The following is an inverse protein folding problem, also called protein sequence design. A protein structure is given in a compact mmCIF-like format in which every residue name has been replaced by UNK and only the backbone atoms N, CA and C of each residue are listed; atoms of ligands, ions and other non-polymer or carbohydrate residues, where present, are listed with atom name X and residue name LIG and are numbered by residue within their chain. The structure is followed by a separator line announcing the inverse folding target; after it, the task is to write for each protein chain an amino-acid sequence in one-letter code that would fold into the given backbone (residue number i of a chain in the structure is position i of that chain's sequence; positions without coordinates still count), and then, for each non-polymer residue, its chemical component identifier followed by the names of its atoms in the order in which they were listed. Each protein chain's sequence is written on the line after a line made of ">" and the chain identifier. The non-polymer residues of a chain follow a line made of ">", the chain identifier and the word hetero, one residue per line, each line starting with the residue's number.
data_IF_626994707070
#
_entry.id   IF_626994707070
#
_cell.length_a   1.000
_cell.length_b   1.000
_cell.length_c   1.000
_cell.angle_alpha   90.00
_cell.angle_beta   90.00
_cell.angle_gamma   90.00
#
_symmetry.space_group_name_H-M   'P 1'
#
loop_
_entity.id
_entity.type
_entity.pdbx_description
1 polymer ?
#
# COMPACT_ATOMS: atom_id res chain seq x y z
N UNK A 1 -26.28 -1.51 0.61
CA UNK A 1 -25.06 -2.22 0.70
C UNK A 1 -24.03 -2.56 1.63
N UNK A 2 -23.76 -3.59 1.98
CA UNK A 2 -22.49 -3.30 3.06
C UNK A 2 -21.03 -3.95 2.45
N UNK A 3 -20.67 -3.43 1.21
CA UNK A 3 -19.75 -3.84 -0.01
C UNK A 3 -18.72 -3.46 0.71
N UNK A 4 -18.37 -2.42 1.33
CA UNK A 4 -17.11 -2.31 2.36
C UNK A 4 -16.88 -3.67 2.92
N UNK A 5 -17.86 -4.08 3.46
CA UNK A 5 -17.70 -5.09 4.66
C UNK A 5 -17.42 -6.54 4.04
N UNK A 6 -17.90 -6.48 2.57
CA UNK A 6 -17.43 -8.05 2.13
C UNK A 6 -16.50 -7.72 1.34
N UNK A 7 -15.50 -6.65 0.94
CA UNK A 7 -14.14 -6.36 -0.15
C UNK A 7 -13.78 -6.61 1.65
N UNK A 8 -13.50 -5.93 2.96
CA UNK A 8 -13.02 -6.03 3.94
C UNK A 8 -12.57 -7.55 4.33
N UNK A 9 -13.78 -8.26 4.24
CA UNK A 9 -13.69 -9.72 4.96
C UNK A 9 -12.90 -10.83 3.71
N UNK A 10 -13.37 -10.40 2.58
CA UNK A 10 -12.23 -11.12 1.62
C UNK A 10 -10.68 -10.36 1.14
N UNK A 11 -10.62 -9.72 1.51
CA UNK A 11 -9.26 -9.36 1.74
C UNK A 11 -8.36 -9.62 3.29
N UNK A 12 -9.31 -9.70 3.86
CA UNK A 12 -8.71 -10.18 5.33
C UNK A 12 -8.46 -11.75 5.30
N UNK A 13 -8.77 -12.43 4.31
CA UNK A 13 -9.09 -14.27 4.47
C UNK A 13 -7.99 -14.32 3.37
N UNK A 14 -7.64 -13.50 2.71
CA UNK A 14 -6.33 -13.62 1.73
C UNK A 14 -4.88 -13.93 2.46
N UNK A 15 -3.68 -14.06 1.63
CA UNK A 15 -2.16 -13.58 1.94
C UNK A 15 -1.76 -12.13 2.23
N UNK A 16 -1.73 -11.62 3.38
CA UNK A 16 -1.22 -10.37 3.12
C UNK A 16 -0.38 -9.81 2.01
N UNK A 17 -0.88 -9.12 1.30
CA UNK A 17 0.10 -8.04 -0.15
C UNK A 17 -0.60 -6.78 -0.26
N UNK A 18 0.20 -6.01 -1.48
CA UNK A 18 -0.31 -4.52 -1.04
C UNK A 18 -1.12 -4.82 -2.33
N UNK A 19 -1.89 -3.32 -2.23
CA UNK A 19 -3.00 -3.57 -2.71
C UNK A 19 -2.92 -2.16 -3.47
N UNK A 20 -3.11 -2.37 -4.86
CA UNK A 20 -3.65 -0.77 -5.75
C UNK A 20 -4.81 -0.25 -6.02
N UNK A 21 -4.91 0.92 -5.62
CA UNK A 21 -6.42 1.64 -5.80
C UNK A 21 -6.46 2.23 -7.32
N UNK A 22 -7.05 1.80 -8.13
CA UNK A 22 -7.55 2.91 -9.40
C UNK A 22 -8.49 3.89 -9.40
N UNK A 23 -8.70 4.83 -9.85
CA UNK A 23 -7.40 5.43 -10.49
C UNK A 23 -7.01 5.99 -9.09
N UNK A 24 -5.12 6.67 -9.28
CA UNK A 24 -4.27 6.45 -8.49
C UNK A 24 -4.64 8.03 -8.32
N UNK A 25 -4.35 7.85 -6.33
CA UNK A 25 -4.03 9.83 -5.78
C UNK A 25 -5.44 9.27 -4.31
N UNK A 26 -4.87 9.75 -3.56
CA UNK A 26 -5.69 10.02 -2.42
C UNK A 26 -6.65 11.08 -2.26
N UNK A 27 -6.91 11.69 -2.99
CA UNK A 27 -8.04 12.83 -3.52
C UNK A 27 -8.62 12.28 -4.73
N UNK A 28 -10.10 12.29 -4.58
CA UNK A 28 -10.99 12.22 -5.74
C UNK A 28 -12.14 13.24 -5.70
N UNK A 29 -12.37 13.31 -6.62
CA UNK A 29 -13.52 13.82 -6.75
C UNK A 29 -15.09 12.92 -6.83
N UNK A 30 -16.16 13.04 -6.31
CA UNK A 30 -17.21 13.04 -6.54
C UNK A 30 -18.14 13.79 -6.02
N UNK A 31 -19.11 13.87 -7.51
CA UNK A 31 -20.23 15.08 -7.69
C UNK A 31 -19.56 16.22 -6.86
N UNK A 32 -18.32 17.11 -8.00
CA UNK A 32 -17.38 17.71 -7.69
C UNK A 32 -17.00 18.08 -6.30
N UNK A 33 -17.41 17.57 -5.26
CA UNK A 33 -17.02 17.37 -3.46
C UNK A 33 -15.70 16.47 -4.33
N UNK A 34 -14.74 16.71 -3.56
CA UNK A 34 -13.50 16.55 -2.98
C UNK A 34 -14.02 15.31 -1.66
N UNK A 35 -13.31 14.00 -2.06
CA UNK A 35 -13.44 13.33 -0.78
C UNK A 35 -12.06 12.04 -0.56
N UNK A 36 -11.82 11.67 0.72
CA UNK A 36 -10.55 10.80 0.85
C UNK A 36 -11.35 9.21 0.28
N UNK A 37 -10.15 8.51 -0.29
CA UNK A 37 -10.64 7.03 -1.10
C UNK A 37 -10.51 6.18 0.56
N UNK A 38 -12.09 5.49 0.76
CA UNK A 38 -12.10 5.02 1.57
C UNK A 38 -10.91 3.35 1.48
N UNK A 39 -10.77 3.20 0.66
CA UNK A 39 -9.81 1.93 0.75
C UNK A 39 -8.44 1.60 0.93
N UNK A 40 -8.30 2.89 1.03
CA UNK A 40 -6.55 3.27 1.89
C UNK A 40 -6.79 2.94 3.33
N UNK A 41 -7.73 3.30 4.11
CA UNK A 41 -8.39 3.28 5.36
C UNK A 41 -9.38 2.17 5.89
N UNK A 42 -10.34 2.15 4.87
CA UNK A 42 -10.99 0.90 5.15
C UNK A 42 -10.10 -1.45 4.67
N UNK A 43 -9.93 -1.22 3.83
CA UNK A 43 -9.20 -2.53 3.34
C UNK A 43 -8.00 -3.04 4.39
N UNK A 44 -7.38 -4.14 4.92
CA UNK A 44 -6.38 -4.64 5.41
C UNK A 44 -5.85 -4.97 4.66
N UNK A 45 -4.36 -5.03 4.75
CA UNK A 45 -3.26 -5.09 4.34
C UNK A 45 -2.13 -3.74 3.55
N UNK A 46 -1.78 -3.95 2.64
CA UNK A 46 -0.93 -2.74 2.70
C UNK A 46 -1.29 -2.04 1.12
N UNK A 47 -2.04 -1.04 1.77
CA UNK A 47 -2.44 0.00 0.41
C UNK A 47 -1.58 0.61 -0.39
N UNK A 48 -1.15 0.87 -1.52
CA UNK A 48 -0.50 1.40 -2.26
C UNK A 48 -0.84 2.53 -2.89
N UNK A 49 -0.20 3.68 -1.68
CA UNK A 49 -0.24 5.05 -2.08
C UNK A 49 0.72 5.88 -2.70
N UNK A 50 0.48 6.03 -3.74
CA UNK A 50 1.65 6.88 -4.61
C UNK A 50 2.52 8.23 -3.62
N UNK A 51 1.56 8.82 -2.45
CA UNK A 51 1.88 9.32 -1.63
C UNK A 51 2.66 11.06 -2.90
N UNK A 52 1.93 11.29 -4.24
CA UNK A 52 2.62 12.32 -4.42
C UNK A 52 1.47 13.61 -4.46
N UNK A 53 2.26 14.65 -3.84
CA UNK A 53 1.63 15.65 -4.00
C UNK A 53 1.89 16.79 -5.30
N UNK A 54 0.77 17.27 -5.65
CA UNK A 54 0.90 18.12 -7.01
C UNK A 54 0.99 19.97 -6.42
N UNK A 55 2.05 20.29 -6.63
CA UNK A 55 2.61 22.03 -6.24
C UNK A 55 2.73 22.49 -7.70
N UNK A 56 2.26 23.37 -7.97
CA UNK A 56 2.36 23.99 -9.09
C UNK A 56 2.30 23.68 -10.35
N UNK A 57 1.60 22.43 -10.61
CA UNK A 57 1.73 21.34 -11.70
C UNK A 57 2.55 20.45 -11.64
N UNK A 58 3.52 20.44 -11.00
CA UNK A 58 4.71 19.31 -10.39
C UNK A 58 4.49 18.63 -9.65
N UNK A 59 4.78 17.33 -10.03
CA UNK A 59 4.57 16.32 -8.99
C UNK A 59 5.51 16.21 -8.08
N UNK A 60 5.52 16.57 -6.70
CA UNK A 60 6.36 16.45 -5.72
C UNK A 60 6.35 15.16 -4.68
N UNK A 61 7.27 14.87 -4.49
CA UNK A 61 7.38 13.43 -3.65
C UNK A 61 6.67 12.10 -4.16
N UNK A 62 6.75 11.24 -3.44
CA UNK A 62 6.12 10.22 -3.56
C UNK A 62 6.78 8.71 -3.45
N UNK A 63 6.10 7.61 -3.34
CA UNK A 63 6.33 6.83 -3.11
C UNK A 63 7.22 5.75 -4.57
N UNK A 64 8.60 5.65 -4.95
CA UNK A 64 8.88 5.89 -6.24
C UNK A 64 8.59 3.96 -6.68
N UNK A 65 8.18 3.43 -5.66
CA UNK A 65 8.00 1.59 -6.05
C UNK A 65 6.39 1.76 -6.42
N UNK A 66 5.53 2.32 -5.30
CA UNK A 66 4.48 2.69 -5.80
C UNK A 66 4.02 3.35 -7.01
N UNK A 67 4.32 4.66 -7.24
CA UNK A 67 4.49 4.95 -8.93
C UNK A 67 4.74 4.42 -9.96
N UNK A 68 5.84 3.71 -10.11
CA UNK A 68 6.19 2.57 -10.76
C UNK A 68 5.20 1.61 -11.23
N UNK A 69 4.97 0.85 -10.54
CA UNK A 69 3.65 -0.12 -10.65
C UNK A 69 2.40 0.34 -11.01
N UNK A 70 2.22 1.66 -10.52
CA UNK A 70 0.80 2.18 -11.34
C UNK A 70 1.05 2.94 -12.72
N UNK A 71 2.41 3.44 -12.96
CA UNK A 71 2.84 3.81 -14.22
C UNK A 71 2.61 2.44 -15.13
N UNK A 72 2.99 1.24 -14.55
CA UNK A 72 3.43 0.25 -15.82
C UNK A 72 1.96 0.19 -15.97
N UNK A 73 1.55 -0.54 -15.47
CA UNK A 73 -0.36 -0.86 -14.99
C UNK A 73 -1.21 -0.02 -15.97
N UNK A 74 -1.05 1.62 -15.82
CA UNK A 74 -1.97 2.35 -16.68
C UNK A 74 -0.93 2.76 -18.38
N UNK A 75 0.04 2.39 -18.76
CA UNK A 75 0.73 1.71 -19.46
C UNK A 75 0.48 0.60 -20.68
N UNK A 76 -0.50 -0.50 -19.39
CA UNK A 76 -0.95 -2.01 -20.20
C UNK A 76 0.30 -2.81 -20.02
N UNK A 77 1.28 -2.59 -19.06
CA UNK A 77 2.16 -3.06 -18.32
C UNK A 77 1.61 -3.97 -17.53
N UNK A 78 1.66 -5.61 -17.16
CA UNK A 78 1.70 -6.38 -15.98
C UNK A 78 2.78 -6.68 -15.06
N UNK A 79 2.76 -5.90 -14.24
CA UNK A 79 4.06 -5.71 -13.19
C UNK A 79 3.18 -6.46 -11.52
N UNK A 80 2.19 -6.46 -12.09
CA UNK A 80 1.80 -6.90 -10.49
C UNK A 80 2.28 -7.83 -9.70
N UNK A 81 1.99 -9.17 -10.02
CA UNK A 81 2.79 -10.37 -9.67
C UNK A 81 3.83 -10.20 -9.26
N UNK A 82 5.18 -9.77 -9.97
CA UNK A 82 6.47 -9.43 -9.52
C UNK A 82 6.52 -8.54 -8.11
N UNK A 83 5.62 -7.55 -8.39
CA UNK A 83 5.83 -6.74 -7.41
C UNK A 83 4.91 -7.13 -5.97
N UNK A 84 4.59 -8.23 -5.56
CA UNK A 84 3.08 -8.49 -5.00
C UNK A 84 2.18 -8.22 -4.60
N UNK A 85 1.31 -7.25 -5.77
CA UNK A 85 0.72 -6.85 -5.37
C UNK A 85 -0.54 -8.01 -5.62
N UNK A 86 -1.90 -8.46 -4.21
CA UNK A 86 -2.22 -9.24 -4.39
C UNK A 86 -3.73 -8.86 -4.81
N UNK A 87 -3.85 -7.42 -4.69
CA UNK A 87 -5.12 -7.17 -4.89
C UNK A 87 -5.57 -5.53 -5.74
N UNK A 88 -6.05 -5.47 -6.65
CA UNK A 88 -6.64 -4.22 -7.25
C UNK A 88 -8.03 -3.49 -7.14
N UNK A 89 -8.00 -2.30 -7.00
CA UNK A 89 -9.48 -1.56 -6.66
C UNK A 89 -9.70 -1.16 -7.25
N UNK A 90 -10.63 -0.77 -8.11
CA UNK A 90 -11.16 -0.11 -8.36
C UNK A 90 -12.23 0.75 -8.74
N UNK A 91 -12.25 2.40 -8.65
CA UNK A 91 -13.75 3.12 -8.24
C UNK A 91 -13.59 3.69 -9.67
N UNK A 92 -14.96 3.18 -9.91
CA UNK A 92 -15.32 3.31 -11.53
C UNK A 92 -15.64 4.95 -11.37
N UNK A 93 -16.33 5.40 -10.35
CA UNK A 93 -17.07 6.88 -10.38
C UNK A 93 -15.86 8.16 -10.07
N UNK A 94 -14.79 7.85 -9.94
CA UNK A 94 -13.23 8.71 -9.71
C UNK A 94 -12.87 8.24 -11.23
N UNK A 95 -12.98 7.91 -11.93
CA UNK A 95 -12.41 7.47 -13.56
C UNK A 95 -12.51 9.12 -14.58
N UNK A 96 -11.36 9.82 -14.43
CA UNK A 96 -11.30 10.60 -15.16
C UNK A 96 -10.40 10.53 -16.48
N UNK A 97 -9.21 9.68 -16.42
CA UNK A 97 -8.96 9.45 -17.66
C UNK A 97 -9.44 7.86 -18.25
N UNK A 98 -10.36 8.14 -19.53
CA UNK A 98 -10.92 6.72 -19.97
C UNK A 98 -9.63 5.89 -20.45
N UNK A 99 -8.38 6.55 -21.19
CA UNK A 99 -7.67 5.73 -22.44
C UNK A 99 -6.59 5.13 -20.95
N UNK A 100 -5.73 5.99 -20.46
CA UNK A 100 -5.15 5.31 -19.16
C UNK A 100 -6.00 3.73 -18.65
N UNK A 101 -7.07 4.31 -18.18
CA UNK A 101 -7.76 3.09 -17.32
C UNK A 101 -8.32 1.92 -18.15
N UNK A 102 -8.26 2.15 -19.81
CA UNK A 102 -8.97 1.31 -20.60
C UNK A 102 -7.65 0.42 -20.93
N UNK A 103 -6.18 0.80 -20.46
CA UNK A 103 -4.79 -0.37 -20.69
C UNK A 103 -4.61 -0.43 -19.57
N UNK A 104 -4.99 -0.18 -17.86
CA UNK A 104 -5.16 -0.85 -17.28
C UNK A 104 -6.14 -1.99 -17.33
N UNK A 105 -7.21 -1.62 -17.01
CA UNK A 105 -8.34 -2.90 -17.80
C UNK A 105 -8.15 -4.23 -18.48
N UNK A 106 -7.32 -3.99 -19.59
CA UNK A 106 -6.73 -4.76 -20.47
C UNK A 106 -6.05 -5.80 -19.64
N UNK A 107 -4.94 -5.28 -18.87
CA UNK A 107 -3.86 -5.99 -18.07
C UNK A 107 -5.21 -7.05 -16.85
N UNK A 108 -5.78 -5.44 -16.08
CA UNK A 108 -6.59 -6.53 -15.18
C UNK A 108 -7.48 -7.65 -15.86
N UNK A 109 -7.77 -7.97 -16.86
CA UNK A 109 -8.64 -8.83 -17.61
C UNK A 109 -7.62 -10.04 -18.28
N UNK A 110 -6.20 -9.77 -18.13
CA UNK A 110 -5.48 -10.84 -18.30
C UNK A 110 -5.09 -12.20 -17.52
N UNK A 111 -5.04 -13.47 -18.12
CA UNK A 111 -4.32 -14.64 -17.14
C UNK A 111 -3.80 -14.58 -16.09
N UNK A 112 -4.51 -14.81 -15.15
CA UNK A 112 -3.86 -14.79 -13.45
C UNK A 112 -3.98 -13.51 -12.37
N UNK A 113 -5.18 -12.66 -13.06
CA UNK A 113 -6.12 -11.65 -12.44
C UNK A 113 -7.95 -11.96 -12.70
N UNK A 114 -8.06 -12.10 -11.45
CA UNK A 114 -9.79 -12.23 -11.73
C UNK A 114 -10.67 -11.33 -10.64
N UNK A 115 -11.32 -11.20 -11.26
CA UNK A 115 -12.76 -10.24 -10.55
C UNK A 115 -13.39 -10.85 -9.53
N UNK A 116 -13.56 -10.44 -8.29
CA UNK A 116 -14.19 -11.37 -7.49
C UNK A 116 -15.23 -10.70 -6.75
N UNK A 117 -15.39 -9.11 -6.58
CA UNK A 117 -16.28 -8.13 -6.32
C UNK A 117 -16.88 -7.51 -7.70
N UNK A 118 -17.87 -7.22 -7.96
CA UNK A 118 -18.55 -6.00 -8.84
C UNK A 118 -19.31 -5.85 -8.00
N UNK A 119 -19.31 -4.13 -7.23
CA UNK A 119 -20.59 -4.10 -6.75
C UNK A 119 -20.83 -2.56 -6.06
N UNK A 120 -22.06 -1.51 -6.99
CA UNK A 120 -21.99 -0.44 -6.47
C UNK A 120 -21.42 0.07 -8.09
N UNK A 121 -20.24 0.86 -7.65
CA UNK A 121 -18.96 1.86 -8.05
C UNK A 121 -17.95 1.16 -7.82
N UNK A 122 -18.10 0.06 -7.91
CA UNK A 122 -16.45 -0.58 -6.98
C UNK A 122 -15.93 -2.15 -7.86
N UNK A 123 -15.25 -2.12 -8.34
CA UNK A 123 -14.61 -3.68 -8.70
C UNK A 123 -13.02 -4.04 -8.09
N UNK A 124 -13.71 -5.31 -7.18
CA UNK A 124 -11.98 -5.56 -6.46
C UNK A 124 -11.60 -7.22 -7.41
N UNK A 125 -10.56 -6.76 -8.03
CA UNK A 125 -9.48 -8.07 -8.78
C UNK A 125 -8.48 -9.07 -7.43
N UNK A 126 -8.70 -10.02 -7.96
CA UNK A 126 -7.57 -10.53 -6.78
C UNK A 126 -6.26 -11.00 -8.10
N UNK A 127 -5.09 -10.96 -7.82
CA UNK A 127 -3.87 -10.92 -8.41
C UNK A 127 -3.50 -12.47 -7.94
N UNK A 128 -3.51 -13.56 -9.10
CA UNK A 128 -3.36 -15.07 -8.75
C UNK A 128 -1.50 -15.13 -8.03
N UNK A 129 -1.53 -16.10 -6.80
CA UNK A 129 -0.48 -16.49 -6.68
C UNK A 129 0.82 -15.18 -6.55
N UNK A 130 0.73 -14.05 -6.51
CA UNK A 130 1.82 -13.00 -6.30
C UNK A 130 3.10 -13.15 -5.70
N UNK A 131 4.26 -12.93 -6.30
CA UNK A 131 5.79 -13.29 -5.80
C UNK A 131 5.57 -12.24 -4.72
N UNK A 132 5.22 -12.53 -3.64
CA UNK A 132 5.46 -11.58 -2.27
C UNK A 132 7.24 -11.40 -2.62
N UNK A 133 7.79 -10.47 -2.45
CA UNK A 133 8.88 -9.99 -2.21
C UNK A 133 9.10 -10.25 -0.85
N UNK A 134 10.13 -11.04 -0.90
CA UNK A 134 10.62 -10.95 0.86
C UNK A 134 11.09 -9.60 0.92
N UNK A 135 10.40 -8.88 2.35
CA UNK A 135 10.67 -7.82 2.96
C UNK A 135 12.17 -8.25 3.28
N UNK A 136 13.04 -7.41 2.87
CA UNK A 136 14.30 -7.23 3.72
C UNK A 136 13.91 -7.72 5.51
N UNK A 137 13.94 -8.74 5.83
CA UNK A 137 13.78 -8.48 6.97
C UNK A 137 14.25 -7.21 8.00
N UNK A 138 13.83 -6.31 8.09
CA UNK A 138 13.99 -5.38 8.49
C UNK A 138 14.92 -5.66 9.65
N UNK A 139 15.77 -5.76 9.38
CA UNK A 139 17.21 -6.19 10.43
C UNK A 139 17.20 -5.44 11.67
N UNK A 140 16.23 -5.64 12.60
CA UNK A 140 16.09 -5.05 14.05
C UNK A 140 17.23 -5.50 14.73
N UNK A 141 18.10 -6.20 14.14
CA UNK A 141 19.63 -6.64 15.06
C UNK A 141 20.44 -5.05 15.20
N UNK A 142 20.50 -4.44 14.52
CA UNK A 142 20.51 -3.03 14.87
C UNK A 142 20.09 -2.10 15.77
N UNK A 143 18.90 -2.60 16.05
CA UNK A 143 17.77 -2.16 17.23
C UNK A 143 18.11 -2.36 18.57
N UNK A 144 18.17 -3.36 18.66
CA UNK A 144 18.64 -4.61 19.82
C UNK A 144 19.79 -4.20 20.12
N UNK A 145 20.89 -4.05 19.33
CA UNK A 145 22.37 -3.73 19.87
C UNK A 145 22.53 -2.73 20.28
N UNK A 146 21.72 -1.33 20.02
CA UNK A 146 21.45 0.00 20.40
C UNK A 146 20.90 -0.08 21.83
N UNK A 147 19.87 -0.88 22.00
CA UNK A 147 19.56 -0.89 23.42
C UNK A 147 19.86 -1.78 24.80
N UNK A 148 20.96 -2.71 23.96
CA UNK A 148 21.73 -3.52 24.85
C UNK A 148 22.87 -2.39 25.38
N UNK A 149 23.25 -1.95 24.60
CA UNK A 149 24.39 -0.70 24.87
C UNK A 149 23.87 0.33 25.74
N UNK A 150 22.45 0.90 24.98
CA UNK A 150 22.26 1.96 26.64
C UNK A 150 22.20 1.37 27.69
N UNK A 151 21.40 0.39 27.58
CA UNK A 151 21.10 -0.59 29.23
C UNK A 151 22.68 -0.70 29.76
N UNK A 152 23.14 -0.94 29.30
CA UNK A 152 24.62 -1.30 29.88
C UNK A 152 25.61 0.09 30.23
N UNK A 153 25.39 0.95 29.47
CA UNK A 153 25.90 2.30 30.14
C UNK A 153 25.28 2.92 30.93
N UNK A 154 23.87 2.43 31.53
CA UNK A 154 23.09 2.88 32.28
C UNK A 154 23.68 2.49 33.63
N UNK A 155 23.51 0.80 33.71
CA UNK A 155 23.88 0.03 35.21
C UNK A 155 25.21 0.56 35.11
N UNK A 156 26.35 0.71 34.83
CA UNK A 156 27.42 1.20 35.07
C UNK A 156 27.38 2.46 35.22
N UNK A 157 27.01 3.52 35.06
CA UNK A 157 26.64 4.72 35.55
C UNK A 157 26.23 4.90 36.77
N UNK A 158 25.02 3.93 36.95
CA UNK A 158 24.37 3.59 38.34
C UNK A 158 25.33 3.16 39.48
N UNK A 159 25.93 2.07 39.09
CA UNK A 159 27.33 1.64 40.41
C UNK A 159 28.64 2.44 40.45
N UNK A 160 29.08 3.08 39.02
CA UNK A 160 30.01 4.22 39.78
C UNK A 160 29.10 4.89 40.70
N UNK A 161 28.19 5.48 40.27
CA UNK A 161 27.19 6.72 41.32
C UNK A 161 27.37 5.88 43.08
N UNK A 162 26.79 4.60 43.02
CA UNK A 162 26.37 4.05 44.08
C UNK A 162 27.59 4.08 44.81
N UNK A 163 29.17 3.71 44.57
CA UNK A 163 30.28 3.51 44.92
C UNK A 163 30.36 4.54 45.50
N UNK A 164 30.40 6.10 44.35
CA UNK A 164 31.33 7.18 45.20
C UNK A 164 29.90 7.95 46.54
N UNK A 165 29.27 7.56 46.17
CA UNK A 165 28.38 7.61 47.05
C UNK A 165 28.41 6.95 48.92
N UNK A 166 29.06 5.69 48.86
CA UNK A 166 29.28 4.72 50.02
C UNK A 166 30.83 5.44 50.28
N UNK A 167 31.34 6.17 50.02
CA UNK A 167 32.74 6.20 50.44
C UNK A 167 32.66 8.04 50.91
#
# INVERSE_FOLDING_TARGET
>A
SNTWGQMFNIVSGAPNGKIVLLPPGNYRTRDGRPHVDPGLKLLPGSPMDPGFLIVDGQVVDGNPASMAILSDLMNGKNSLKRNGVSWVLVDWYSITDGAAMAKALQVLNSTGIRRVISADNYDLYRVQSPTVPRSPVQDRAPLFVGMTFYWTLMMWGMCVWLWRVAR
#
